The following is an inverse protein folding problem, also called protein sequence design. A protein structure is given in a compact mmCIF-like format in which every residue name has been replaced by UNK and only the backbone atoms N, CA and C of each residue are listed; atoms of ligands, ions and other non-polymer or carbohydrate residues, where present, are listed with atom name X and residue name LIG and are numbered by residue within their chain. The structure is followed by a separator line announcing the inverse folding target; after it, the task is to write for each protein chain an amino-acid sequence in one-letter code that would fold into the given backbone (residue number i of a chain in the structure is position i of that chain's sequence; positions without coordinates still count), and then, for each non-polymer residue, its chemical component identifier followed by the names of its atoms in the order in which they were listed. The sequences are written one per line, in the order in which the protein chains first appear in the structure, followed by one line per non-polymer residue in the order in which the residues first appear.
data_IF_629163698487
#
_entry.id   IF_629163698487
#
_cell.length_a   1.000
_cell.length_b   1.000
_cell.length_c   1.000
_cell.angle_alpha   90.00
_cell.angle_beta   90.00
_cell.angle_gamma   90.00
#
_symmetry.space_group_name_H-M   'P 1'
#
loop_
_entity.id
_entity.type
_entity.pdbx_description
1 polymer ?
#
# COMPACT_ATOMS: atom_id res chain seq x y z
N UNK A 1 9.03 1.26 -12.60
CA UNK A 1 8.75 1.81 -11.46
C UNK A 1 10.06 2.63 -10.28
N UNK A 2 9.21 3.61 -9.79
CA UNK A 2 10.12 4.64 -9.14
C UNK A 2 9.61 5.15 -8.35
N UNK A 3 10.00 4.86 -6.75
CA UNK A 3 8.65 5.20 -5.75
C UNK A 3 9.90 5.98 -4.50
N UNK A 4 9.58 7.33 -4.54
CA UNK A 4 10.27 7.85 -3.63
C UNK A 4 11.75 8.42 -4.14
N UNK A 5 11.87 8.38 -5.73
CA UNK A 5 13.13 8.50 -6.04
C UNK A 5 14.07 7.61 -5.73
N UNK A 6 13.18 6.31 -5.58
CA UNK A 6 14.28 5.13 -5.16
C UNK A 6 13.61 4.16 -6.30
N UNK A 7 14.45 2.81 -6.58
CA UNK A 7 13.52 1.34 -7.19
C UNK A 7 12.41 1.57 -6.46
N UNK A 8 11.20 1.91 -7.73
CA UNK A 8 9.99 1.31 -7.38
C UNK A 8 9.67 -0.17 -7.55
N UNK A 9 7.96 -0.57 -7.36
CA UNK A 9 7.62 -1.75 -8.05
C UNK A 9 6.76 -2.28 -7.19
N UNK A 10 6.88 -3.66 -6.59
CA UNK A 10 5.55 -4.54 -6.15
C UNK A 10 6.15 -4.49 -4.62
N UNK A 11 5.21 -4.50 -3.72
CA UNK A 11 5.77 -4.91 -2.45
C UNK A 11 4.45 -5.30 -1.91
N UNK A 12 4.34 -6.41 -0.45
CA UNK A 12 2.92 -6.78 -0.05
C UNK A 12 3.41 -6.90 1.71
N UNK A 13 2.14 -6.96 2.29
CA UNK A 13 2.07 -7.18 3.74
C UNK A 13 0.76 -7.70 4.40
N UNK A 14 0.75 -7.91 5.68
CA UNK A 14 -0.51 -8.58 5.82
C UNK A 14 -0.25 -8.12 7.35
N UNK A 15 -2.05 -8.49 7.78
CA UNK A 15 -2.55 -8.15 9.55
C UNK A 15 -3.10 -8.98 9.02
N UNK A 16 -3.16 -9.53 10.69
CA UNK A 16 -3.77 -11.34 11.10
C UNK A 16 -4.47 -10.25 12.95
N UNK A 17 -5.79 -10.13 12.72
CA UNK A 17 -6.67 -9.45 13.98
C UNK A 17 -6.47 -10.66 14.63
N UNK A 18 -6.17 -10.59 15.87
CA UNK A 18 -6.32 -11.14 17.18
C UNK A 18 -7.93 -12.21 17.61
N UNK A 19 -8.20 -13.05 17.81
CA UNK A 19 -9.29 -14.08 17.90
C UNK A 19 -10.43 -13.53 18.32
N UNK A 20 -10.53 -12.42 19.39
CA UNK A 20 -11.37 -11.73 20.00
C UNK A 20 -11.68 -10.41 18.96
N UNK A 21 -11.21 -10.17 18.01
CA UNK A 21 -11.73 -9.41 16.93
C UNK A 21 -12.48 -10.26 15.69
N UNK A 22 -12.18 -11.27 15.92
CA UNK A 22 -13.01 -12.30 14.43
C UNK A 22 -11.68 -12.72 13.79
N UNK A 23 -10.62 -13.13 14.03
CA UNK A 23 -9.35 -13.63 13.69
C UNK A 23 -9.04 -13.49 11.96
N UNK A 24 -9.69 -12.21 11.97
CA UNK A 24 -9.55 -12.33 10.17
C UNK A 24 -8.24 -11.80 10.09
N UNK A 25 -8.09 -11.75 8.64
CA UNK A 25 -6.54 -11.10 7.60
C UNK A 25 -6.87 -10.33 7.00
N UNK A 26 -5.64 -9.45 6.72
CA UNK A 26 -5.93 -7.64 5.94
C UNK A 26 -4.52 -8.05 5.15
N UNK A 27 -4.57 -8.62 4.10
CA UNK A 27 -3.90 -8.54 3.00
C UNK A 27 -3.60 -7.41 2.22
N UNK A 28 -2.48 -7.02 2.17
CA UNK A 28 -2.05 -5.49 0.88
C UNK A 28 -1.48 -5.89 -0.19
N UNK A 29 -1.41 -5.82 -1.44
CA UNK A 29 -0.50 -5.70 -2.98
C UNK A 29 -0.61 -4.42 -3.46
N UNK A 30 0.76 -3.94 -3.50
CA UNK A 30 1.10 -2.60 -4.24
C UNK A 30 2.20 -2.96 -5.25
N UNK A 31 1.56 -2.02 -6.00
CA UNK A 31 2.75 -1.42 -7.38
C UNK A 31 2.74 0.23 -6.84
N UNK A 32 4.29 0.01 -5.91
CA UNK A 32 4.43 1.46 -6.03
C UNK A 32 5.11 2.32 -7.34
N UNK A 33 5.23 3.62 -7.67
CA UNK A 33 6.10 4.32 -8.43
C UNK A 33 5.09 5.79 -8.00
N UNK A 34 5.58 6.12 -7.07
CA UNK A 34 4.82 7.98 -6.65
C UNK A 34 5.83 8.49 -5.37
N UNK A 35 5.25 9.42 -4.85
CA UNK A 35 6.36 10.04 -4.16
C UNK A 35 7.39 10.68 -4.09
N UNK A 36 7.68 11.88 -3.73
CA UNK A 36 9.10 12.12 -3.68
C UNK A 36 10.22 12.00 -2.67
N UNK A 37 11.66 12.59 -2.60
CA UNK A 37 12.49 11.71 -1.33
C UNK A 37 12.15 12.26 -0.22
N UNK A 38 12.08 13.51 -0.65
CA UNK A 38 12.29 14.35 0.50
C UNK A 38 11.00 13.91 1.70
N UNK A 39 9.38 13.74 1.16
CA UNK A 39 8.56 13.31 1.79
C UNK A 39 8.63 12.09 2.59
N UNK A 40 9.58 11.11 1.92
CA UNK A 40 9.53 9.84 2.49
C UNK A 40 9.70 9.65 4.20
N UNK A 41 8.44 8.76 4.40
CA UNK A 41 8.66 8.42 5.80
C UNK A 41 8.61 7.12 6.16
N UNK A 42 9.34 6.60 7.51
CA UNK A 42 9.32 5.07 8.00
C UNK A 42 9.08 5.28 9.11
N UNK A 43 7.83 4.34 9.76
CA UNK A 43 7.32 4.50 10.89
C UNK A 43 6.88 6.06 11.63
N UNK A 44 6.51 7.09 10.84
CA UNK A 44 6.59 8.39 11.38
C UNK A 44 7.87 9.15 11.03
N UNK A 45 9.15 8.83 11.25
CA UNK A 45 10.10 9.07 10.86
C UNK A 45 10.65 10.01 9.42
N UNK A 46 11.19 11.01 9.33
CA UNK A 46 11.35 12.19 8.07
C UNK A 46 12.60 11.54 7.51
N UNK A 47 12.87 10.03 7.35
CA UNK A 47 13.79 9.67 6.46
C UNK A 47 14.62 10.21 5.58
N UNK A 48 13.47 10.58 4.36
CA UNK A 48 13.50 11.62 3.36
C UNK A 48 14.24 12.72 3.84
N UNK A 49 14.40 12.80 4.27
CA UNK A 49 15.39 14.54 4.58
C UNK A 49 16.40 14.27 4.75
N UNK A 50 17.26 12.34 5.40
CA UNK A 50 18.47 12.30 5.52
C UNK A 50 19.10 11.55 4.44
N UNK A 51 18.40 11.44 3.00
CA UNK A 51 18.51 10.52 1.88
C UNK A 51 18.89 11.77 0.39
N UNK A 52 19.05 12.81 0.91
CA UNK A 52 19.45 13.98 -0.37
C UNK A 52 20.91 13.75 -1.06
N UNK A 53 21.86 13.09 -0.03
CA UNK A 53 22.98 12.89 -0.65
C UNK A 53 22.96 11.66 -2.28
N UNK A 54 21.75 10.71 -2.11
CA UNK A 54 21.63 9.88 -3.02
C UNK A 54 21.13 10.49 -3.95
N UNK A 55 21.47 10.11 -5.79
CA UNK A 55 21.32 10.80 -7.01
C UNK A 55 19.86 10.46 -7.02
N UNK A 56 19.19 11.36 -7.47
CA UNK A 56 17.64 11.44 -8.07
C UNK A 56 17.47 10.77 -9.72
N UNK A 57 16.97 10.07 -9.92
CA UNK A 57 16.65 9.79 -11.66
C UNK A 57 15.99 10.66 -12.10
N UNK A 58 15.56 11.73 -11.48
CA UNK A 58 15.26 13.00 -12.12
C UNK A 58 15.86 13.95 -11.75
N UNK A 59 17.17 14.59 -10.79
CA UNK A 59 17.95 15.04 -11.29
C UNK A 59 18.54 15.94 -12.30
N UNK A 60 18.31 15.68 -13.45
CA UNK A 60 18.49 16.04 -14.95
C UNK A 60 17.19 16.49 -15.52
N UNK A 61 16.20 15.51 -15.31
CA UNK A 61 14.73 15.72 -16.44
C UNK A 61 13.70 14.76 -15.49
N UNK A 62 12.88 15.33 -15.81
CA UNK A 62 11.82 14.99 -15.12
C UNK A 62 11.19 15.97 -13.49
N UNK A 63 10.33 15.32 -13.43
CA UNK A 63 9.28 15.58 -11.86
C UNK A 63 9.16 15.29 -10.97
N UNK A 64 10.32 15.14 -10.13
CA UNK A 64 9.97 14.25 -8.52
C UNK A 64 8.78 13.84 -8.32
N UNK A 65 8.28 12.65 -8.02
CA UNK A 65 6.91 12.57 -7.43
C UNK A 65 6.16 12.17 -8.81
N UNK A 66 6.33 12.21 -9.82
CA UNK A 66 5.38 11.74 -10.75
C UNK A 66 5.21 10.72 -10.87
N UNK A 67 3.98 10.36 -11.17
CA UNK A 67 3.63 8.90 -11.00
C UNK A 67 2.53 8.07 -11.07
N UNK A 68 2.44 7.23 -9.66
CA UNK A 68 1.19 6.67 -9.77
C UNK A 68 1.39 5.38 -8.48
N UNK A 69 0.04 5.36 -7.74
CA UNK A 69 0.09 3.88 -6.75
C UNK A 69 -1.30 3.40 -7.17
N UNK A 70 -1.07 2.54 -7.52
CA UNK A 70 -2.10 1.05 -7.15
C UNK A 70 -2.02 0.46 -5.95
N UNK A 71 -3.21 0.15 -5.15
CA UNK A 71 -3.16 -0.75 -3.84
C UNK A 71 -4.21 -1.59 -4.29
N UNK A 72 -4.41 -3.02 -3.79
CA UNK A 72 -4.82 -4.09 -3.65
C UNK A 72 -5.19 -4.47 -2.20
N UNK A 73 -6.29 -4.20 -1.58
CA UNK A 73 -6.89 -4.94 -0.33
C UNK A 73 -7.91 -6.13 -0.42
N UNK A 74 -6.72 -7.48 0.00
CA UNK A 74 -7.93 -8.31 0.46
C UNK A 74 -7.86 -8.66 1.68
N UNK A 75 -9.23 -9.38 1.89
CA UNK A 75 -9.55 -9.57 3.33
C UNK A 75 -10.71 -10.94 3.39
N UNK A 76 -10.24 -12.06 4.40
CA UNK A 76 -11.14 -13.27 4.81
C UNK A 76 -12.69 -12.75 5.51
N UNK A 77 -12.73 -11.42 5.99
CA UNK A 77 -14.08 -10.99 6.60
C UNK A 77 -15.32 -11.02 5.56
N UNK A 78 -16.36 -10.95 6.63
CA UNK A 78 -17.51 -11.15 5.48
C UNK A 78 -17.90 -10.02 5.18
N UNK A 79 -17.45 -8.82 4.08
CA UNK A 79 -17.56 -7.90 4.10
C UNK A 79 -18.63 -7.19 2.60
N UNK A 80 -19.54 -6.78 2.83
CA UNK A 80 -20.67 -5.99 2.15
C UNK A 80 -19.84 -5.27 0.97
N UNK A 81 -20.05 -4.91 -0.24
CA UNK A 81 -19.47 -4.07 -1.32
C UNK A 81 -19.55 -2.85 -0.77
N UNK A 82 -19.84 -2.35 0.06
CA UNK A 82 -20.26 -1.01 0.47
C UNK A 82 -18.97 -0.58 1.92
N UNK A 83 -18.70 -2.05 2.72
CA UNK A 83 -17.60 -2.33 3.23
C UNK A 83 -16.53 -2.34 3.11
N UNK A 84 -16.36 -2.92 1.87
CA UNK A 84 -15.13 -2.79 0.83
C UNK A 84 -14.73 -1.54 0.63
N UNK A 85 -15.85 -0.72 0.16
CA UNK A 85 -15.30 0.56 -0.50
C UNK A 85 -15.12 1.41 0.94
N UNK A 86 -15.34 1.28 1.82
CA UNK A 86 -14.54 1.94 3.01
C UNK A 86 -13.15 1.20 3.35
N UNK A 87 -13.04 0.19 3.17
CA UNK A 87 -12.35 -0.21 3.51
C UNK A 87 -10.85 0.22 2.41
N UNK A 88 -10.99 -0.05 1.01
CA UNK A 88 -10.41 0.35 0.04
C UNK A 88 -9.89 2.16 0.91
N UNK A 89 -10.67 2.93 0.93
CA UNK A 89 -10.13 4.38 1.49
C UNK A 89 -9.11 4.42 2.63
N UNK A 90 -8.99 3.18 3.59
CA UNK A 90 -8.03 3.18 4.26
C UNK A 90 -6.73 3.05 3.78
N UNK A 91 -6.40 2.51 2.22
CA UNK A 91 -5.09 2.67 1.59
C UNK A 91 -4.55 3.97 1.57
N UNK A 92 -5.17 5.20 1.36
CA UNK A 92 -4.91 6.76 1.48
C UNK A 92 -4.36 7.09 2.88
N UNK A 93 -4.73 6.38 4.04
CA UNK A 93 -3.99 6.59 5.69
C UNK A 93 -2.76 5.62 5.32
N UNK A 94 -1.98 4.76 4.25
CA UNK A 94 -0.80 3.87 4.53
C UNK A 94 -0.33 4.78 3.73
N UNK A 95 -0.61 5.28 2.63
CA UNK A 95 0.18 6.02 1.32
C UNK A 95 0.54 7.19 2.24
N UNK A 96 -0.36 7.89 2.93
CA UNK A 96 -0.38 9.36 3.68
C UNK A 96 0.97 9.38 4.74
N UNK A 97 1.22 7.85 5.51
CA UNK A 97 2.02 7.89 6.45
C UNK A 97 3.88 6.83 5.82
N UNK A 98 3.32 7.28 4.59
CA UNK A 98 4.38 6.89 3.85
C UNK A 98 5.07 8.41 3.20
N UNK A 99 4.22 9.42 3.18
CA UNK A 99 4.57 11.04 2.79
C UNK A 99 3.84 10.80 1.30
N UNK A 100 3.24 10.19 1.01
CA UNK A 100 2.15 10.12 -0.89
C UNK A 100 1.25 11.14 -0.83
N UNK A 101 0.60 11.03 -1.82
CA UNK A 101 -0.66 11.18 -1.66
C UNK A 101 -1.14 13.08 -2.25
N UNK A 102 0.41 13.57 -2.68
CA UNK A 102 0.30 15.35 -2.62
C UNK A 102 0.47 15.68 -4.09
N UNK A 103 0.42 14.40 -4.97
CA UNK A 103 0.94 14.92 -6.12
C UNK A 103 -0.35 15.27 -7.49
N UNK A 104 -0.60 16.17 -8.11
CA UNK A 104 -1.67 16.17 -8.83
C UNK A 104 -1.08 15.25 -9.59
N UNK A 105 0.33 14.54 -10.33
CA UNK A 105 0.62 14.01 -11.19
C UNK A 105 -0.03 12.59 -11.13
N UNK A 106 -0.03 12.40 -9.53
CA UNK A 106 0.00 10.90 -9.21
C UNK A 106 -1.50 9.93 -9.35
N UNK A 107 -1.40 9.00 -10.41
CA UNK A 107 -2.64 8.04 -10.52
C UNK A 107 -2.86 7.51 -9.15
N UNK A 108 -3.31 7.60 -8.08
CA UNK A 108 -3.79 6.97 -6.58
C UNK A 108 -4.83 6.38 -6.93
N UNK A 109 -4.76 4.92 -6.52
CA UNK A 109 -6.10 4.16 -7.02
C UNK A 109 -6.52 2.84 -5.96
N UNK A 110 -6.90 2.88 -5.43
CA UNK A 110 -7.53 1.92 -4.36
C UNK A 110 -8.48 0.70 -5.00
N UNK A 111 -8.27 -0.54 -4.61
CA UNK A 111 -9.45 -1.55 -4.74
C UNK A 111 -9.17 -2.31 -3.42
N UNK A 112 -10.30 -3.07 -2.94
CA UNK A 112 -10.32 -3.86 -1.71
C UNK A 112 -11.90 -5.34 -2.11
N UNK A 113 -11.27 -6.44 -1.73
CA UNK A 113 -12.33 -7.12 -2.12
C UNK A 113 -12.10 -8.53 -0.44
N UNK A 114 -13.33 -8.85 -0.72
CA UNK A 114 -13.55 -9.41 0.64
C UNK A 114 -13.70 -11.23 0.01
N UNK A 115 -13.48 -12.17 0.83
CA UNK A 115 -13.42 -13.31 0.35
C UNK A 115 -14.41 -14.45 1.68
N UNK A 116 -14.76 -13.63 2.93
CA UNK A 116 -15.53 -14.01 3.92
C UNK A 116 -17.45 -14.95 3.27
N UNK A 117 -17.85 -14.36 1.96
CA UNK A 117 -19.13 -14.85 1.66
C UNK A 117 -18.40 -15.36 0.32
N UNK A 118 -19.03 -16.67 0.80
CA UNK A 118 -18.42 -17.86 -0.43
C UNK A 118 -19.90 -17.89 -1.42
N UNK A 119 -19.59 -18.59 -2.72
CA UNK A 119 -20.92 -19.59 -3.46
C UNK A 119 -21.59 -18.33 -3.92
N UNK A 120 -20.91 -17.54 -3.80
CA UNK A 120 -21.73 -15.89 -4.89
C UNK A 120 -21.97 -16.43 -6.09
N UNK A 121 -23.82 -15.87 -6.61
CA UNK A 121 -23.34 -16.60 -8.01
C UNK A 121 -23.21 -15.84 -9.15
N UNK A 122 -22.53 -17.00 -9.95
CA UNK A 122 -22.06 -16.38 -11.00
C UNK A 122 -22.94 -15.84 -12.40
N UNK A 123 -22.09 -14.68 -12.44
CA UNK A 123 -23.61 -13.98 -13.65
C UNK A 123 -23.86 -14.83 -14.75
N UNK A 124 -24.99 -15.48 -14.84
CA UNK A 124 -25.49 -16.34 -15.84
C UNK A 124 -26.99 -15.73 -16.31
N UNK A 125 -26.98 -14.88 -17.93
CA UNK A 125 -28.25 -14.58 -17.95
C UNK A 125 -29.08 -15.42 -18.56
N UNK A 126 -29.11 -16.51 -18.52
CA UNK A 126 -29.36 -18.01 -19.37
C UNK A 126 -30.22 -18.71 -18.46
N UNK A 127 -29.66 -18.77 -17.43
CA UNK A 127 -30.08 -19.13 -16.01
C UNK A 127 -31.38 -19.40 -15.56
N UNK A 128 -32.81 -19.68 -14.77
CA UNK A 128 -33.74 -19.52 -14.68
C UNK A 128 -34.44 -19.74 -13.60
N UNK A 129 -33.52 -20.81 -12.92
CA UNK A 129 -33.73 -21.15 -11.86
C UNK A 129 -33.10 -21.00 -10.38
N UNK A 130 -32.53 -20.27 -10.80
CA UNK A 130 -31.62 -18.96 -9.49
C UNK A 130 -32.54 -18.88 -8.56
N UNK A 131 -33.10 -18.58 -7.46
CA UNK A 131 -33.85 -18.34 -6.30
C UNK A 131 -33.63 -16.68 -6.13
N UNK A 132 -34.55 -16.42 -5.76
CA UNK A 132 -34.53 -14.44 -5.98
C UNK A 132 -33.73 -14.07 -4.95
N UNK A 133 -33.09 -14.46 -4.09
CA UNK A 133 -32.32 -14.18 -2.65
C UNK A 133 -31.05 -15.01 -2.59
N UNK A 134 -30.02 -14.36 -2.06
CA UNK A 134 -28.90 -15.12 -1.49
C UNK A 134 -28.81 -14.66 -0.27
N UNK A 135 -27.93 -15.44 0.59
CA UNK A 135 -28.03 -15.38 2.07
C UNK A 135 -26.68 -15.04 2.17
N UNK A 136 -26.40 -13.92 2.88
CA UNK A 136 -24.92 -13.37 3.03
C UNK A 136 -24.75 -12.97 4.31
N UNK A 137 -23.67 -12.91 4.84
CA UNK A 137 -23.18 -12.55 5.70
C UNK A 137 -22.71 -11.33 6.16
N UNK A 138 -22.68 -10.04 7.08
CA UNK A 138 -22.17 -8.86 7.24
C UNK A 138 -21.56 -9.03 8.34
N UNK A 139 -20.04 -8.02 8.36
CA UNK A 139 -19.52 -7.86 9.67
C UNK A 139 -20.08 -6.64 9.92
N UNK A 140 -20.62 -6.82 11.84
CA UNK A 140 -21.23 -5.24 12.39
C UNK A 140 -19.82 -4.83 12.23
N UNK A 141 -20.82 -3.14 12.36
CA UNK A 141 -20.03 -1.80 12.33
C UNK A 141 -18.98 -1.79 13.56
N UNK A 142 -19.49 -2.41 14.56
CA UNK A 142 -18.69 -2.08 15.91
C UNK A 142 -17.47 -3.05 15.83
N UNK A 143 -17.58 -3.83 14.94
CA UNK A 143 -16.27 -4.90 14.91
C UNK A 143 -15.06 -4.47 13.30
N UNK A 144 -15.66 -3.17 12.72
CA UNK A 144 -14.74 -2.74 11.32
C UNK A 144 -13.58 -2.30 11.62
N UNK A 145 -13.52 -1.23 12.58
CA UNK A 145 -12.50 -0.41 12.84
C UNK A 145 -10.66 -1.04 13.02
N UNK A 146 -10.68 -2.44 13.53
CA UNK A 146 -9.55 -3.43 13.69
C UNK A 146 -9.24 -3.78 11.88
N UNK A 147 -10.23 -4.28 11.16
CA UNK A 147 -9.78 -3.91 9.66
C UNK A 147 -9.21 -2.80 9.28
N UNK A 148 -10.04 -1.61 9.28
CA UNK A 148 -9.33 -0.49 8.71
C UNK A 148 -8.09 -0.06 9.17
N UNK A 149 -7.55 -0.27 10.47
CA UNK A 149 -6.28 -0.26 11.15
C UNK A 149 -5.08 -1.36 10.16
N UNK A 150 -5.64 -2.36 10.64
CA UNK A 150 -4.87 -3.82 9.47
C UNK A 150 -4.85 -3.30 8.19
N UNK A 151 -5.73 -2.25 7.26
CA UNK A 151 -5.13 -2.11 5.91
C UNK A 151 -4.73 -1.22 5.69
N UNK A 152 -4.79 -0.06 6.74
CA UNK A 152 -3.83 0.91 6.75
C UNK A 152 -1.97 1.01 7.26
N UNK A 153 -1.92 0.00 8.29
CA UNK A 153 -0.59 -0.87 8.24
C UNK A 153 -0.22 -1.81 7.42
N UNK A 154 -1.03 -2.49 6.90
CA UNK A 154 -0.55 -3.48 5.48
C UNK A 154 0.05 -2.76 4.13
N UNK A 155 -0.88 -1.40 4.23
CA UNK A 155 -0.37 -0.97 3.07
C UNK A 155 0.86 0.04 3.27
N UNK A 156 1.01 0.76 4.22
CA UNK A 156 2.27 1.23 4.79
C UNK A 156 3.22 0.52 4.77
N UNK A 157 3.77 -0.88 5.40
CA UNK A 157 4.38 -1.63 5.20
C UNK A 157 4.96 -2.21 3.89
N UNK A 158 3.90 -2.44 3.03
CA UNK A 158 4.03 -2.88 1.31
C UNK A 158 4.78 -2.34 1.14
N UNK A 159 3.99 -0.58 1.19
CA UNK A 159 4.96 0.26 0.46
C UNK A 159 6.98 0.42 0.94
N UNK A 160 6.89 0.20 2.47
CA UNK A 160 8.40 0.27 2.78
C UNK A 160 8.95 -1.35 2.31
N UNK A 161 8.40 -2.01 2.30
CA UNK A 161 9.17 -3.63 1.59
C UNK A 161 9.33 -3.50 0.17
N UNK A 162 8.47 -2.47 -1.12
CA UNK A 162 9.05 -2.19 -2.12
C UNK A 162 10.12 -1.74 -2.03
N UNK A 163 10.53 -0.32 -1.50
CA UNK A 163 11.74 0.23 -1.05
C UNK A 163 12.89 -0.72 -0.76
N UNK A 164 12.59 -1.87 0.31
CA UNK A 164 13.79 -2.58 0.65
C UNK A 164 13.42 -4.24 -0.66
N UNK A 165 13.50 -3.86 -1.15
CA UNK A 165 13.33 -5.21 -2.37
C UNK A 165 13.34 -4.76 -3.67
N UNK A 166 13.91 -3.42 -3.70
CA UNK A 166 14.29 -2.46 -4.86
C UNK A 166 15.74 -2.91 -4.79
N UNK A 167 16.19 -3.24 -6.40
CA UNK A 167 17.77 -3.13 -6.64
C UNK A 167 18.06 -2.32 -7.85
N UNK A 168 19.36 -1.35 -7.93
CA UNK A 168 20.05 -1.02 -8.66
C UNK A 168 19.27 -1.32 -9.87
N UNK A 169 18.87 -0.17 -11.06
CA UNK A 169 18.46 -0.20 -12.16
C UNK A 169 18.93 0.72 -13.07
N UNK A 170 19.47 0.67 -14.48
CA UNK A 170 19.55 1.19 -15.42
C UNK A 170 18.78 1.45 -16.69
N UNK A 171 18.20 2.22 -16.48
CA UNK A 171 17.31 2.74 -17.79
C UNK A 171 17.56 2.36 -19.54
N UNK A 172 17.09 1.89 -20.37
CA UNK A 172 17.43 2.26 -21.63
C UNK A 172 18.29 3.31 -22.04
N UNK A 173 18.22 4.27 -21.75
CA UNK A 173 18.84 5.25 -21.99
C UNK A 173 19.93 6.01 -21.05
N UNK A 174 20.23 4.56 -19.91
CA UNK A 174 21.45 4.69 -19.27
C UNK A 174 21.29 5.60 -18.06
N UNK A 175 20.11 5.83 -17.54
CA UNK A 175 19.57 6.46 -16.25
C UNK A 175 19.60 5.62 -15.03
N UNK A 176 20.22 6.00 -14.50
CA UNK A 176 20.55 4.92 -12.75
C UNK A 176 19.31 5.31 -11.88
N UNK A 177 18.51 4.64 -11.82
CA UNK A 177 17.32 4.26 -10.52
C UNK A 177 17.79 3.40 -9.46
N UNK A 178 18.31 4.12 -8.32
CA UNK A 178 18.94 3.78 -7.18
C UNK A 178 17.76 2.83 -6.81
N UNK A 179 18.63 1.78 -5.87
CA UNK A 179 17.37 0.98 -4.43
C UNK A 179 17.93 2.01 -3.28
N UNK A 180 17.10 1.90 -2.43
CA UNK A 180 17.37 2.34 -1.28
C UNK A 180 17.89 1.44 -0.22
N UNK A 181 19.09 1.01 -0.01
CA UNK A 181 19.70 0.08 0.62
C UNK A 181 19.48 -0.01 2.43
N UNK A 182 19.41 -1.12 2.62
CA UNK A 182 18.62 -1.51 3.77
C UNK A 182 19.35 -0.58 5.38
N UNK A 183 20.87 -0.92 5.45
CA UNK A 183 21.84 0.12 6.12
C UNK A 183 21.73 1.35 6.06
N UNK A 184 21.79 2.33 4.44
CA UNK A 184 21.28 3.52 4.43
C UNK A 184 20.13 3.81 4.98
N UNK A 185 19.11 2.81 5.06
CA UNK A 185 17.90 3.60 6.00
C UNK A 185 17.93 3.41 7.01
N UNK A 186 18.80 2.51 7.57
CA UNK A 186 18.95 2.14 8.95
C UNK A 186 19.72 3.71 9.89
N UNK A 187 20.37 4.39 8.56
CA UNK A 187 21.49 5.05 9.23
C UNK A 187 20.46 6.52 9.34
N UNK A 188 19.41 6.65 8.38
CA UNK A 188 18.55 7.66 8.32
C UNK A 188 17.78 7.49 9.22
N UNK A 189 17.16 6.84 9.39
CA UNK A 189 16.38 6.32 11.00
C UNK A 189 16.82 7.36 12.30
N UNK A 190 18.17 6.60 12.09
CA UNK A 190 19.29 7.12 13.73
C UNK A 190 19.12 8.64 13.61
N UNK A 191 19.71 9.32 12.51
CA UNK A 191 19.73 10.57 12.39
C UNK A 191 18.50 11.36 12.37
N UNK A 192 17.53 10.94 12.33
CA UNK A 192 15.95 11.31 12.54
C UNK A 192 15.17 10.79 13.58
N UNK A 193 16.14 10.20 14.76
CA UNK A 193 15.80 10.39 16.54
C UNK A 193 15.56 8.83 16.67
N UNK A 194 15.06 7.48 15.50
CA UNK A 194 14.32 6.18 15.64
C UNK A 194 15.75 5.74 16.99
N UNK A 195 14.83 4.96 17.99
CA UNK A 195 15.14 4.11 18.76
C UNK A 195 15.86 3.06 18.61
N UNK A 196 16.12 2.39 17.76
CA UNK A 196 16.88 1.33 16.95
C UNK A 196 16.27 0.20 18.02
N UNK A 197 14.67 -0.49 18.16
CA UNK A 197 14.04 -1.16 18.81
C UNK A 197 13.75 -1.81 18.26
#
# INVERSE_FOLDING_TARGET
MICHEFKGGIGSASRRLPAEQGGWTVGALVQANHGQRRELRVDGYPVGRRLGDIPSPFSEEGTPGMGSIVVILATDAPLLPHQCQRLAQRASIGVARTGGGTEDSSGDVFLAFATGNQDLPPADYARKDLPQSTPLRMLNNDHISPLFAAAAEAVEEAIVNVLLAGEDMRTEDGRLVPALKGERLLAALRETGWPGR
#
